data_IF_076640235119
#
_entry.id   IF_076640235119
#
_cell.length_a   1.000
_cell.length_b   1.000
_cell.length_c   1.000
_cell.angle_alpha   90.00
_cell.angle_beta   90.00
_cell.angle_gamma   90.00
#
_symmetry.space_group_name_H-M   'P 1'
#
loop_
_entity.id
_entity.type
_entity.pdbx_description
1 polymer ?
#
# COMPACT_ATOMS: atom_id res chain seq x y z
N UNK A 1 -3.90 14.66 -8.69
CA UNK A 1 -5.27 13.96 -8.62
C UNK A 1 -4.86 13.06 -6.94
N UNK A 2 -5.57 12.23 -6.62
CA UNK A 2 -5.80 11.78 -5.60
C UNK A 2 -6.63 10.27 -5.91
N UNK A 3 -6.22 9.25 -5.20
CA UNK A 3 -6.87 7.94 -5.55
C UNK A 3 -7.66 7.05 -4.41
N UNK A 4 -8.53 6.35 -4.38
CA UNK A 4 -8.87 5.34 -3.77
C UNK A 4 -8.73 3.92 -4.59
N UNK A 5 -8.11 2.93 -3.50
CA UNK A 5 -8.53 1.25 -4.00
C UNK A 5 -10.18 0.76 -3.70
N UNK A 6 -10.72 -0.01 -4.43
CA UNK A 6 -11.68 -0.69 -3.67
C UNK A 6 -12.06 -1.51 -4.45
N UNK A 7 -12.41 -3.38 -4.17
CA UNK A 7 -12.98 -4.10 -4.65
C UNK A 7 -14.32 -4.02 -5.20
N UNK A 8 -15.41 -3.23 -4.43
CA UNK A 8 -16.73 -2.14 -4.29
C UNK A 8 -16.47 -1.40 -5.67
N UNK A 9 -17.34 -1.16 -7.04
CA UNK A 9 -17.55 -0.66 -8.05
C UNK A 9 -18.65 0.00 -7.65
N UNK A 10 -19.18 -0.12 -6.39
CA UNK A 10 -20.64 1.17 -6.96
C UNK A 10 -20.45 2.44 -5.73
N UNK A 11 -19.44 2.36 -5.04
CA UNK A 11 -18.89 3.75 -3.91
C UNK A 11 -19.12 4.95 -5.21
N UNK A 12 -20.71 5.73 -4.52
CA UNK A 12 -20.97 7.03 -5.15
C UNK A 12 -20.47 7.85 -4.60
N UNK A 13 -20.38 7.79 -3.37
CA UNK A 13 -19.89 8.93 -2.05
C UNK A 13 -19.23 7.95 -1.40
N UNK A 14 -17.78 8.73 -0.68
CA UNK A 14 -17.43 8.16 0.12
C UNK A 14 -17.58 9.00 1.44
N UNK A 15 -17.82 8.60 2.29
CA UNK A 15 -18.23 9.06 3.94
C UNK A 15 -17.37 8.98 4.92
N UNK A 16 -17.04 9.84 5.40
CA UNK A 16 -16.21 10.50 6.46
C UNK A 16 -15.95 9.04 7.35
N UNK A 17 -14.99 7.78 7.59
CA UNK A 17 -14.80 6.85 8.36
C UNK A 17 -13.70 6.98 9.87
N UNK A 18 -14.26 6.22 10.98
CA UNK A 18 -13.06 6.23 12.04
C UNK A 18 -12.12 5.48 11.52
N UNK A 19 -10.89 5.42 11.44
CA UNK A 19 -9.76 5.05 10.83
C UNK A 19 -9.44 3.60 12.68
N UNK A 20 -9.13 2.42 11.96
CA UNK A 20 -8.91 1.58 13.03
C UNK A 20 -7.21 1.59 13.24
N UNK A 21 -6.29 2.27 11.90
CA UNK A 21 -5.19 2.74 12.18
C UNK A 21 -4.76 3.86 13.12
N UNK A 22 -5.49 4.71 13.16
CA UNK A 22 -5.60 6.54 13.72
C UNK A 22 -6.63 6.31 14.51
N UNK A 23 -6.96 5.58 15.55
CA UNK A 23 -8.11 5.65 16.14
C UNK A 23 -8.43 7.39 17.38
N UNK A 24 -7.65 7.93 17.37
CA UNK A 24 -7.24 9.28 17.93
C UNK A 24 -7.72 10.35 16.63
N UNK A 25 -8.03 10.20 15.10
CA UNK A 25 -8.31 10.85 14.47
C UNK A 25 -10.06 10.90 14.34
N UNK A 26 -10.46 11.77 14.02
CA UNK A 26 -11.98 11.89 13.49
C UNK A 26 -11.83 11.06 12.44
N UNK A 27 -13.19 10.61 12.35
CA UNK A 27 -13.64 10.12 10.84
C UNK A 27 -13.39 10.75 10.21
N UNK A 28 -13.22 10.02 8.40
CA UNK A 28 -12.48 11.19 7.21
C UNK A 28 -12.49 10.09 6.23
N UNK A 29 -12.51 10.45 5.25
CA UNK A 29 -12.36 9.94 3.63
C UNK A 29 -10.61 10.12 3.62
N UNK A 30 -10.49 8.85 3.67
CA UNK A 30 -8.57 8.36 3.03
C UNK A 30 -8.28 8.37 1.36
N UNK A 31 -7.78 8.94 1.12
CA UNK A 31 -6.88 9.07 -0.25
C UNK A 31 -5.46 8.86 -0.37
N UNK A 32 -4.66 8.47 -1.23
CA UNK A 32 -3.72 8.45 -1.42
C UNK A 32 -3.28 9.14 -2.89
N UNK A 33 -2.06 9.55 -2.59
CA UNK A 33 -1.26 9.52 -3.94
C UNK A 33 -0.48 8.96 -5.06
N UNK A 34 -0.07 9.45 -6.31
CA UNK A 34 0.12 8.83 -7.29
C UNK A 34 1.35 7.98 -7.32
N UNK A 35 1.94 8.34 -6.60
CA UNK A 35 3.42 7.70 -6.01
C UNK A 35 3.62 6.79 -5.10
N UNK A 36 2.66 6.88 -4.16
CA UNK A 36 1.85 5.60 -3.52
C UNK A 36 1.26 4.81 -4.14
N UNK A 37 0.35 5.08 -5.03
CA UNK A 37 -0.57 4.15 -5.77
C UNK A 37 -0.16 3.15 -5.76
N UNK A 38 0.78 2.55 -6.39
CA UNK A 38 1.17 1.27 -6.18
C UNK A 38 1.01 0.30 -5.36
N UNK A 39 1.05 0.90 -3.91
CA UNK A 39 0.97 0.02 -2.71
C UNK A 39 -0.51 -0.52 -2.71
N UNK A 40 -1.40 0.08 -3.47
CA UNK A 40 -2.36 -0.45 -3.61
C UNK A 40 -3.37 -1.03 -4.33
N UNK A 41 -2.77 -1.75 -5.38
CA UNK A 41 -2.92 -2.29 -6.24
C UNK A 41 -2.48 -4.08 -6.05
N UNK A 42 -3.25 -4.47 -5.17
CA UNK A 42 -3.56 -5.78 -4.25
C UNK A 42 -5.05 -5.90 -3.79
N UNK A 43 -5.56 -7.22 -4.03
CA UNK A 43 -7.24 -6.88 -2.57
C UNK A 43 -6.67 -6.75 -1.91
N UNK A 44 -7.68 -5.85 -1.39
CA UNK A 44 -7.97 -4.96 0.11
C UNK A 44 -7.29 -6.02 1.31
N UNK A 45 -7.61 -6.87 1.58
CA UNK A 45 -6.96 -7.93 2.89
C UNK A 45 -5.80 -8.41 2.24
N UNK A 46 -4.90 -8.07 1.64
CA UNK A 46 -3.71 -8.46 0.58
C UNK A 46 -2.81 -8.11 2.20
N UNK A 47 -2.09 -8.57 2.76
CA UNK A 47 -0.61 -8.49 3.59
C UNK A 47 0.69 -7.95 2.87
N UNK A 48 1.35 -6.96 3.08
CA UNK A 48 2.22 -6.77 2.38
C UNK A 48 3.14 -5.80 3.13
N UNK A 49 4.43 -6.11 2.85
CA UNK A 49 5.85 -5.01 3.75
C UNK A 49 6.54 -5.02 2.17
N UNK A 50 6.27 -3.43 2.24
CA UNK A 50 7.02 -2.83 1.18
C UNK A 50 8.45 -1.68 2.32
N UNK A 51 9.21 -1.79 1.14
CA UNK A 51 10.28 -0.95 1.78
C UNK A 51 11.19 -0.23 0.10
N UNK A 52 11.85 0.72 0.62
CA UNK A 52 12.57 1.40 -0.07
C UNK A 52 13.87 2.07 0.43
N UNK A 53 14.53 2.95 -0.56
CA UNK A 53 15.58 3.20 -0.13
C UNK A 53 15.47 5.28 -0.05
N UNK A 54 15.31 5.55 1.54
CA UNK A 54 14.98 6.68 2.17
C UNK A 54 16.42 7.75 2.17
N UNK A 55 16.10 8.88 2.37
CA UNK A 55 17.14 9.79 3.03
C UNK A 55 17.82 9.54 3.88
N UNK A 56 17.51 8.50 4.84
CA UNK A 56 18.63 7.89 5.69
C UNK A 56 19.10 6.58 5.97
N UNK A 57 18.53 6.44 4.74
CA UNK A 57 19.35 4.32 4.50
C UNK A 57 20.63 4.54 4.66
N UNK A 58 21.34 3.51 5.26
CA UNK A 58 22.39 3.52 5.16
C UNK A 58 23.05 2.38 4.12
N UNK A 59 24.02 2.85 3.79
CA UNK A 59 25.02 1.65 2.84
C UNK A 59 25.10 0.33 3.39
N UNK A 60 24.77 -0.18 4.52
CA UNK A 60 24.98 -1.34 4.70
C UNK A 60 23.73 -2.19 4.67
N UNK A 61 22.42 -1.23 5.17
CA UNK A 61 20.94 -1.69 4.72
C UNK A 61 20.50 -1.85 2.84
N UNK A 62 21.30 -0.87 2.43
CA UNK A 62 20.83 -1.11 0.82
C UNK A 62 21.62 -2.08 1.09
N UNK A 63 22.91 -2.13 1.32
CA UNK A 63 23.58 -3.69 0.38
C UNK A 63 22.70 -4.72 0.88
N UNK A 64 22.48 -5.05 2.08
CA UNK A 64 21.97 -5.93 2.63
C UNK A 64 20.20 -6.25 1.85
N UNK A 65 19.63 -5.42 1.60
CA UNK A 65 18.29 -5.63 1.05
C UNK A 65 18.33 -5.43 -0.31
N UNK A 66 18.96 -4.92 -1.02
CA UNK A 66 18.76 -4.50 -2.27
C UNK A 66 20.26 -5.48 -2.79
N UNK A 67 20.92 -6.47 -2.23
CA UNK A 67 21.99 -6.92 -3.01
C UNK A 67 21.60 -7.15 -4.63
N UNK A 68 20.56 -7.84 -4.73
CA UNK A 68 20.48 -8.35 -5.85
C UNK A 68 19.61 -7.90 -6.91
N UNK A 69 19.13 -6.54 -6.52
CA UNK A 69 18.24 -5.81 -7.15
C UNK A 69 18.39 -4.34 -7.64
N UNK A 70 17.84 -4.14 -8.46
CA UNK A 70 18.71 -2.87 -9.05
C UNK A 70 17.15 -1.66 -9.20
N UNK A 71 16.08 -2.20 -8.61
CA UNK A 71 15.26 -1.37 -7.87
C UNK A 71 15.34 -0.37 -6.80
N UNK A 72 14.56 0.60 -6.66
CA UNK A 72 14.60 1.48 -5.32
C UNK A 72 13.69 0.97 -4.12
N UNK A 73 12.67 -0.01 -4.97
CA UNK A 73 11.44 -0.43 -4.40
C UNK A 73 10.86 -1.54 -3.99
N UNK A 74 10.87 -2.36 -3.11
CA UNK A 74 10.74 -3.75 -3.12
C UNK A 74 9.19 -3.88 -2.55
N UNK A 75 8.43 -5.14 -2.71
CA UNK A 75 7.04 -4.77 -2.44
C UNK A 75 7.46 -6.86 -2.18
N UNK A 76 6.62 -7.15 -0.87
CA UNK A 76 7.13 -8.54 -0.43
C UNK A 76 5.67 -8.98 -0.19
N UNK A 77 5.10 -10.11 0.14
CA UNK A 77 3.79 -10.79 -0.49
C UNK A 77 3.87 -12.05 -0.19
N UNK A 78 3.05 -12.61 0.62
CA UNK A 78 2.57 -13.88 0.54
C UNK A 78 2.17 -15.02 -0.52
N UNK A 79 3.07 -15.68 -0.78
CA UNK A 79 3.00 -16.37 -1.67
C UNK A 79 1.53 -17.34 -2.05
N UNK A 80 0.48 -17.39 -0.82
CA UNK A 80 -0.87 -17.85 -1.01
C UNK A 80 -1.93 -16.62 -1.59
N UNK A 81 -1.26 -15.69 -1.80
CA UNK A 81 -2.17 -14.55 -2.43
C UNK A 81 -2.11 -13.85 -3.83
N UNK A 82 -1.43 -15.18 -4.74
CA UNK A 82 -1.08 -14.62 -6.22
C UNK A 82 -2.24 -15.06 -6.42
N UNK A 83 -2.88 -16.37 -6.39
CA UNK A 83 -4.28 -16.51 -6.89
C UNK A 83 -5.67 -15.82 -6.83
N UNK A 84 -5.22 -14.54 -5.62
CA UNK A 84 -6.32 -14.03 -5.33
C UNK A 84 -6.13 -12.85 -6.11
N UNK A 85 -4.58 -12.02 -5.94
CA UNK A 85 -4.33 -11.11 -6.67
C UNK A 85 -4.71 -11.24 -8.14
N UNK A 86 -4.34 -12.43 -8.66
CA UNK A 86 -4.77 -12.50 -10.60
C UNK A 86 -6.17 -12.37 -10.74
N UNK A 87 -7.19 -12.80 -9.81
CA UNK A 87 -8.56 -12.99 -9.96
C UNK A 87 -9.48 -11.53 -9.37
N UNK A 88 -8.54 -10.97 -8.10
CA UNK A 88 -9.38 -9.50 -7.86
C UNK A 88 -9.68 -8.94 -8.83
N UNK A 89 -11.15 -8.22 -9.63
CA UNK A 89 -11.27 -7.13 -9.73
C UNK A 89 -11.34 -5.90 -8.75
N UNK A 90 -9.92 -4.87 -9.12
CA UNK A 90 -10.11 -3.77 -8.31
C UNK A 90 -10.93 -2.52 -9.45
N UNK A 91 -10.88 -1.78 -8.39
CA UNK A 91 -11.26 0.03 -9.32
C UNK A 91 -10.63 0.87 -8.40
N UNK A 92 -10.44 1.99 -9.43
CA UNK A 92 -9.35 2.82 -8.93
C UNK A 92 -10.56 4.11 -9.23
N UNK A 93 -11.06 4.96 -8.00
CA UNK A 93 -11.54 6.05 -8.00
C UNK A 93 -10.39 7.18 -7.81
N UNK A 94 -11.08 8.26 -8.56
CA UNK A 94 -9.85 9.37 -8.97
C UNK A 94 -10.50 10.32 -7.64
N UNK A 95 -10.22 11.28 -7.06
CA UNK A 95 -10.76 12.72 -6.54
C UNK A 95 -9.96 13.85 -6.91
N UNK A 96 -10.99 15.13 -7.09
CA UNK A 96 -10.37 16.23 -6.90
C UNK A 96 -9.73 16.44 -5.42
N UNK A 97 -8.11 16.78 -5.46
CA UNK A 97 -7.38 17.13 -4.40
C UNK A 97 -8.22 18.29 -3.69
N UNK A 98 -9.08 19.33 -4.03
CA UNK A 98 -9.42 20.40 -3.51
C UNK A 98 -10.14 20.07 -2.20
N UNK A 99 -10.49 19.29 -1.63
CA UNK A 99 -10.70 19.00 -0.23
C UNK A 99 -10.31 18.13 0.78
N UNK A 100 -9.41 17.59 0.13
CA UNK A 100 -8.40 16.99 1.08
C UNK A 100 -6.90 17.54 1.51
N UNK A 101 -6.67 16.98 2.42
CA UNK A 101 -5.28 18.01 3.12
C UNK A 101 -4.20 16.62 3.34
N UNK A 102 -2.82 16.77 3.43
CA UNK A 102 -1.77 15.72 3.84
C UNK A 102 -2.09 15.43 4.53
N UNK A 103 -2.03 14.12 5.69
CA UNK A 103 -2.06 13.85 6.76
C UNK A 103 -0.56 13.74 7.20
N UNK A 104 -0.01 14.42 7.93
CA UNK A 104 1.02 14.88 8.72
C UNK A 104 1.49 13.94 9.42
N UNK A 105 0.22 13.17 10.41
CA UNK A 105 0.60 11.80 10.95
C UNK A 105 1.49 10.59 10.19
N UNK A 106 1.42 10.43 8.65
CA UNK A 106 2.18 9.82 7.79
C UNK A 106 2.45 10.40 7.12
N UNK A 107 2.92 11.33 6.98
CA UNK A 107 3.85 11.68 5.68
C UNK A 107 4.33 11.18 4.49
N UNK A 108 5.20 10.61 4.48
CA UNK A 108 5.62 9.43 3.73
C UNK A 108 5.38 7.72 3.50
N UNK A 109 3.75 8.34 3.91
CA UNK A 109 2.78 7.21 3.18
C UNK A 109 2.09 7.57 2.11
N UNK A 110 1.50 9.10 2.31
CA UNK A 110 1.11 9.57 0.56
C UNK A 110 -0.47 10.03 1.12
N UNK A 111 -0.40 9.56 2.29
CA UNK A 111 -1.96 9.74 2.79
C UNK A 111 -2.48 10.92 2.73
N UNK A 112 -3.82 11.39 2.30
CA UNK A 112 -4.77 12.82 1.95
C UNK A 112 -5.71 12.11 2.69
N UNK A 113 -6.19 13.09 3.27
CA UNK A 113 -7.78 13.10 4.14
C UNK A 113 -8.41 14.10 4.24
N UNK A 114 -9.68 13.58 3.84
CA UNK A 114 -10.97 14.98 4.07
C UNK A 114 -11.76 14.45 4.94
N UNK A 115 -12.17 15.76 5.95
CA UNK A 115 -13.47 15.65 7.03
C UNK A 115 -14.90 15.86 6.20
N UNK A 116 -14.73 15.88 4.81
CA UNK A 116 -16.13 16.11 3.95
C UNK A 116 -16.71 14.96 3.65
N UNK A 117 -17.37 14.26 2.28
CA UNK A 117 -18.12 13.31 1.96
C UNK A 117 -17.15 13.63 0.35
N UNK A 118 -16.63 12.55 0.43
CA UNK A 118 -15.84 12.94 -1.21
C UNK A 118 -16.81 12.01 -2.54
N UNK A 119 -16.92 12.91 -3.26
CA UNK A 119 -17.62 12.21 -4.97
C UNK A 119 -16.34 11.96 -5.78
N UNK A 120 -16.08 10.72 -6.57
CA UNK A 120 -15.10 10.18 -7.19
C UNK A 120 -15.63 10.71 -8.34
N UNK A 121 -14.39 11.70 -9.04
CA UNK A 121 -14.32 12.38 -10.41
C UNK A 121 -14.43 11.35 -11.76
N UNK A 122 -13.70 9.97 -11.40
CA UNK A 122 -13.50 9.06 -11.78
C UNK A 122 -13.85 7.55 -11.70
N UNK A 123 -14.25 6.24 -11.99
CA UNK A 123 -14.19 5.16 -11.49
C UNK A 123 -14.11 4.58 -12.51
N UNK A 124 -12.81 3.50 -12.58
CA UNK A 124 -12.40 2.83 -13.59
C UNK A 124 -11.31 1.36 -13.04
N UNK A 125 -11.96 0.32 -13.85
CA UNK A 125 -11.40 -0.65 -13.29
C UNK A 125 -9.69 -1.18 -13.55
N UNK A 126 -8.92 -1.40 -12.48
CA UNK A 126 -7.45 -1.13 -12.51
C UNK A 126 -6.55 -2.36 -13.69
N UNK A 127 -7.46 -3.09 -13.78
CA UNK A 127 -6.95 -4.23 -14.89
C UNK A 127 -6.10 -5.40 -14.22
N UNK A 128 -5.22 -5.42 -14.87
CA UNK A 128 -4.26 -6.53 -14.28
C UNK A 128 -3.52 -6.22 -13.35
N UNK A 129 -3.65 -6.63 -12.40
CA UNK A 129 -2.65 -5.84 -11.41
C UNK A 129 -1.28 -5.89 -10.86
N UNK A 130 -1.14 -7.09 -11.65
CA UNK A 130 0.40 -7.65 -11.72
C UNK A 130 1.35 -6.98 -12.59
N UNK A 131 0.69 -6.56 -13.85
CA UNK A 131 0.95 -5.71 -14.84
C UNK A 131 1.22 -4.04 -14.44
N UNK A 132 0.38 -3.77 -13.91
CA UNK A 132 0.64 -2.84 -12.85
C UNK A 132 1.29 -3.00 -11.54
N UNK A 133 1.74 -3.29 -11.52
CA UNK A 133 2.87 -3.28 -10.52
C UNK A 133 4.53 -3.78 -10.98
N UNK A 134 4.65 -4.41 -12.09
CA UNK A 134 5.73 -4.52 -12.84
C UNK A 134 5.88 -3.81 -14.15
N UNK A 135 5.44 -2.81 -14.14
CA UNK A 135 5.13 -1.69 -15.31
C UNK A 135 6.12 -0.18 -14.08
N UNK A 136 6.03 -0.37 -12.58
CA UNK A 136 6.54 0.45 -12.30
C UNK A 136 8.51 -0.29 -11.75
N UNK A 137 9.18 1.07 -11.33
CA UNK A 137 10.56 0.58 -11.44
C UNK A 137 10.11 -0.12 -9.68
N UNK A 138 10.07 -1.01 -9.15
CA UNK A 138 10.19 -2.54 -8.07
C UNK A 138 9.97 -3.27 -8.49
N UNK A 139 10.49 -4.23 -7.60
CA UNK A 139 10.56 -5.92 -7.50
C UNK A 139 9.31 -6.19 -6.84
N UNK A 140 8.77 -7.11 -7.54
CA UNK A 140 7.81 -7.72 -6.54
C UNK A 140 8.18 -9.40 -6.10
N UNK A 141 8.29 -9.82 -4.98
CA UNK A 141 8.47 -10.72 -3.73
C UNK A 141 7.72 -11.55 -3.64
N UNK A 142 7.80 -12.80 -3.52
CA UNK A 142 6.64 -13.67 -3.02
C UNK A 142 7.37 -14.58 -1.91
N UNK A 143 7.16 -14.51 -1.10
CA UNK A 143 7.32 -15.71 0.12
C UNK A 143 6.38 -16.28 0.74
N UNK A 144 6.59 -17.59 1.51
CA UNK A 144 5.84 -18.76 2.30
C UNK A 144 5.51 -17.72 3.25
N UNK A 145 5.89 -16.78 3.99
CA UNK A 145 5.69 -16.00 5.21
C UNK A 145 6.53 -14.67 5.38
N UNK A 146 5.72 -13.60 5.84
CA UNK A 146 5.64 -12.55 5.67
C UNK A 146 6.81 -11.67 7.23
N UNK A 147 6.72 -12.72 8.41
CA UNK A 147 7.02 -12.08 9.58
C UNK A 147 8.80 -11.91 9.39
N UNK A 148 9.58 -12.35 9.23
CA UNK A 148 11.28 -12.06 9.00
C UNK A 148 11.47 -11.49 8.14
N UNK A 149 10.66 -10.61 6.86
CA UNK A 149 11.15 -9.50 6.39
C UNK A 149 11.19 -8.40 7.27
N UNK A 150 9.72 -8.65 7.71
CA UNK A 150 9.04 -7.66 8.09
C UNK A 150 9.92 -6.99 9.52
N UNK A 151 10.48 -8.31 10.73
CA UNK A 151 11.08 -7.98 11.48
C UNK A 151 12.54 -7.03 11.36
N UNK A 152 13.22 -7.67 10.28
CA UNK A 152 14.37 -7.01 9.64
C UNK A 152 14.15 -5.99 9.31
N UNK A 153 12.84 -5.34 8.67
CA UNK A 153 12.89 -4.03 7.85
C UNK A 153 12.73 -2.90 9.07
N UNK A 154 11.38 -3.43 10.43
CA UNK A 154 11.62 -2.61 11.49
C UNK A 154 12.63 -2.41 12.03
N UNK A 155 13.68 -3.17 12.23
CA UNK A 155 15.40 -2.92 12.68
C UNK A 155 16.21 -1.95 11.90
N UNK A 156 15.47 -1.50 10.53
CA UNK A 156 16.72 -1.19 9.81
C UNK A 156 16.26 0.49 9.30
N UNK A 157 17.53 1.27 8.29
CA UNK A 157 17.12 2.47 7.89
C UNK A 157 16.19 2.72 7.08
N UNK A 158 15.90 1.69 6.11
CA UNK A 158 14.82 1.54 5.43
C UNK A 158 13.58 2.61 5.63
N UNK A 159 13.04 3.22 4.16
CA UNK A 159 11.60 3.54 4.66
C UNK A 159 10.34 2.51 4.35
N UNK A 160 9.54 2.78 4.97
CA UNK A 160 8.33 0.87 4.93
C UNK A 160 7.27 1.58 5.32
N UNK A 161 6.39 0.99 4.38
CA UNK A 161 4.96 0.50 4.60
C UNK A 161 4.53 -0.83 4.65
N UNK A 162 3.76 -1.45 6.23
CA UNK A 162 3.14 -2.27 6.51
C UNK A 162 1.69 -2.84 6.82
N UNK A 163 1.36 -3.17 5.63
CA UNK A 163 -0.21 -2.97 5.10
C UNK A 163 -0.77 -4.36 5.64
N UNK A 164 -1.86 -4.12 6.23
CA UNK A 164 -2.56 -5.50 6.53
C UNK A 164 -1.74 -6.36 7.08
N UNK A 165 -1.01 -5.90 7.86
CA UNK A 165 -0.32 -7.58 8.32
C UNK A 165 -1.01 -8.20 9.57
N UNK A 166 -1.91 -8.21 9.61
CA UNK A 166 -2.69 -8.82 11.03
C UNK A 166 -3.36 -9.93 9.89
N UNK A 167 -3.75 -10.03 8.53
CA UNK A 167 -3.58 -11.36 7.72
C UNK A 167 -3.12 -11.98 7.38
N UNK A 168 -1.47 -11.53 7.52
CA UNK A 168 -0.57 -12.29 7.46
C UNK A 168 -0.17 -13.65 7.82
N UNK A 169 -0.01 -14.75 7.40
CA UNK A 169 -0.48 -16.27 7.82
C UNK A 169 0.40 -16.26 9.52
N UNK A 170 0.19 -16.48 10.11
CA UNK A 170 0.76 -17.10 11.50
C UNK A 170 1.55 -18.31 10.84
N UNK A 171 3.11 -17.81 11.74
CA UNK A 171 4.40 -19.36 11.32
C UNK A 171 3.52 -20.24 11.95
N UNK A 172 3.75 -21.49 11.02
CA UNK A 172 3.17 -22.55 11.46
C UNK A 172 4.55 -22.95 12.04
N UNK A 173 4.65 -23.20 13.10
CA UNK A 173 5.86 -23.99 14.41
C UNK A 173 5.70 -25.17 13.06
N UNK A 174 6.90 -25.14 12.80
CA UNK A 174 7.46 -26.61 11.83
C UNK A 174 8.56 -27.66 13.39
#
# INVERSE_FOLDING_TARGET
MLYHFSEDPSIDIFKPRQSASFPSLHPVVWAIDQEHALHYYFPRDCPRVIYWKGEKTTEEDSARFFAESIADKIIVIETSWLERIRRTNLYLYSFNPGSFELFEGAKTAGYYVSSEEAVPIKVEPAGDLLEKLLKENAELRFTPNLYPIRNHILLSSLDFSIIRFRNAARMKEG
#
